data_IF_642732511934
#
_entry.id   IF_642732511934
#
_cell.length_a   1.000
_cell.length_b   1.000
_cell.length_c   1.000
_cell.angle_alpha   90.00
_cell.angle_beta   90.00
_cell.angle_gamma   90.00
#
_symmetry.space_group_name_H-M   'P 1'
#
loop_
_entity.id
_entity.type
_entity.pdbx_description
1 polymer ?
#
# COMPACT_ATOMS: atom_id res chain seq x y z
N UNK A 1 6.29 -4.50 29.05
CA UNK A 1 6.42 -5.05 27.68
C UNK A 1 5.21 -6.03 27.33
N UNK A 2 4.04 -5.21 27.36
CA UNK A 2 2.66 -6.10 27.04
C UNK A 2 1.76 -4.52 26.51
N UNK A 3 2.07 -3.76 26.83
CA UNK A 3 1.33 -2.27 26.42
C UNK A 3 1.29 -2.06 25.08
N UNK A 4 2.31 -1.91 24.85
CA UNK A 4 2.82 -2.10 23.08
C UNK A 4 2.27 -2.71 22.14
N UNK A 5 1.76 -3.88 22.70
CA UNK A 5 2.12 -5.02 21.73
C UNK A 5 0.29 -5.32 21.64
N UNK A 6 -0.50 -4.92 22.57
CA UNK A 6 -2.05 -4.60 22.47
C UNK A 6 -2.37 -3.02 21.70
N UNK A 7 -1.49 -2.31 22.58
CA UNK A 7 -1.71 -1.10 21.33
C UNK A 7 -1.29 -0.55 20.07
N UNK A 8 -0.41 -1.87 19.35
CA UNK A 8 -0.37 -2.40 18.11
C UNK A 8 -1.37 -2.75 17.68
N UNK A 9 -2.21 -3.95 18.15
CA UNK A 9 -3.08 -4.94 17.73
C UNK A 9 -4.29 -4.10 17.63
N UNK A 10 -4.42 -2.70 18.71
CA UNK A 10 -5.90 -1.98 18.18
C UNK A 10 -5.62 -1.11 17.10
N UNK A 11 -4.46 -0.50 16.74
CA UNK A 11 -4.26 0.80 15.96
C UNK A 11 -4.35 -0.16 14.27
N UNK A 12 -4.04 -1.89 14.41
CA UNK A 12 -3.99 -2.38 13.38
C UNK A 12 -5.68 -2.49 12.85
N UNK A 13 -6.53 -3.08 13.66
CA UNK A 13 -7.55 -3.00 13.43
C UNK A 13 -8.22 -1.92 12.92
N UNK A 14 -8.41 -0.99 13.80
CA UNK A 14 -8.73 0.63 13.35
C UNK A 14 -8.08 0.90 11.39
N UNK A 15 -6.89 0.65 11.23
CA UNK A 15 -6.73 1.04 9.89
C UNK A 15 -7.20 -0.07 9.22
N UNK A 16 -7.20 -1.32 9.39
CA UNK A 16 -8.03 -2.31 8.86
C UNK A 16 -9.12 -2.14 8.35
N UNK A 17 -10.36 -1.36 9.52
CA UNK A 17 -11.45 -1.03 9.19
C UNK A 17 -11.98 -0.05 8.11
N UNK A 18 -11.31 1.25 8.65
CA UNK A 18 -10.74 2.16 6.97
C UNK A 18 -10.32 1.82 6.15
N UNK A 19 -9.44 0.74 6.19
CA UNK A 19 -9.37 -0.36 4.51
C UNK A 19 -10.12 -0.27 3.90
N UNK A 20 -11.36 -1.37 4.66
CA UNK A 20 -12.45 -2.09 4.57
C UNK A 20 -13.53 -1.09 3.97
N UNK A 21 -13.84 -0.13 4.64
CA UNK A 21 -14.63 1.10 4.80
C UNK A 21 -14.46 1.83 2.72
N UNK A 22 -13.08 2.27 3.25
CA UNK A 22 -12.49 2.71 1.87
C UNK A 22 -12.46 1.73 0.54
N UNK A 23 -12.62 0.43 0.48
CA UNK A 23 -12.52 -0.70 -0.42
C UNK A 23 -14.37 -0.48 -0.62
N UNK A 24 -15.22 -0.70 0.38
CA UNK A 24 -16.68 -0.18 0.24
C UNK A 24 -17.22 0.86 -0.34
N UNK A 25 -16.40 1.61 0.00
CA UNK A 25 -16.93 2.97 -0.92
C UNK A 25 -16.75 2.90 -2.46
N UNK A 26 -15.70 2.01 -2.59
CA UNK A 26 -15.12 2.48 -4.16
C UNK A 26 -16.56 1.67 -5.46
N UNK A 27 -17.21 1.85 -6.57
CA UNK A 27 -17.49 1.17 -7.74
C UNK A 27 -17.07 0.32 -8.04
N UNK A 28 -18.01 -1.23 -7.55
CA UNK A 28 -17.87 -2.50 -7.78
C UNK A 28 -16.94 -2.61 -9.56
N UNK A 29 -16.76 -1.86 -10.19
CA UNK A 29 -16.29 -1.94 -11.41
C UNK A 29 -15.12 -1.67 -11.15
N UNK A 30 -14.43 -1.03 -10.16
CA UNK A 30 -12.90 -0.87 -10.26
C UNK A 30 -12.14 -2.08 -9.66
N UNK A 31 -13.01 -2.76 -8.88
CA UNK A 31 -12.47 -4.03 -8.25
C UNK A 31 -12.68 -5.48 -9.53
N UNK A 32 -13.00 -5.40 -10.67
CA UNK A 32 -13.12 -6.43 -11.77
C UNK A 32 -11.71 -7.00 -12.16
N UNK A 33 -11.69 -8.36 -11.49
CA UNK A 33 -10.41 -8.92 -12.14
C UNK A 33 -9.66 -8.27 -10.98
N UNK A 34 -9.65 -8.21 -9.69
CA UNK A 34 -8.94 -8.23 -8.74
C UNK A 34 -9.58 -9.18 -7.65
N UNK A 35 -9.48 -10.45 -8.28
CA UNK A 35 -9.55 -11.85 -7.79
C UNK A 35 -8.95 -12.32 -6.04
N UNK A 36 -7.92 -11.54 -6.36
CA UNK A 36 -6.92 -12.03 -4.86
C UNK A 36 -7.34 -10.67 -3.63
N UNK A 37 -8.16 -9.70 -4.32
CA UNK A 37 -8.89 -8.90 -3.53
C UNK A 37 -7.73 -7.53 -2.61
N UNK A 38 -7.88 -7.37 -1.69
CA UNK A 38 -6.99 -6.17 -1.19
C UNK A 38 -6.78 -6.64 0.48
N UNK A 39 -5.78 -7.34 0.64
CA UNK A 39 -4.19 -7.87 1.38
C UNK A 39 -3.75 -6.37 2.38
N UNK A 40 -3.70 -6.57 3.80
CA UNK A 40 -3.12 -5.99 4.80
C UNK A 40 -2.41 -6.69 5.53
N UNK A 41 -1.37 -6.42 5.46
CA UNK A 41 -0.49 -7.34 6.36
C UNK A 41 0.63 -6.85 7.38
N UNK A 42 0.99 -7.35 8.28
CA UNK A 42 1.12 -7.01 9.66
C UNK A 42 2.23 -6.26 9.35
N UNK A 43 3.22 -7.03 8.18
CA UNK A 43 4.70 -6.33 7.85
C UNK A 43 5.47 -5.31 7.95
N UNK A 44 6.20 -5.25 8.06
CA UNK A 44 6.96 -4.07 7.39
C UNK A 44 8.40 -4.71 6.21
N UNK A 45 7.99 -3.88 4.74
CA UNK A 45 8.91 -4.12 3.86
C UNK A 45 9.55 -3.03 3.30
N UNK A 46 10.88 -3.00 3.42
CA UNK A 46 11.83 -2.37 3.28
C UNK A 46 12.29 -2.98 1.09
N UNK A 47 12.55 -1.53 0.72
CA UNK A 47 13.71 -1.36 -0.48
C UNK A 47 14.98 -2.32 -0.39
N UNK A 48 15.07 -3.20 -1.08
CA UNK A 48 16.26 -4.56 -0.72
C UNK A 48 17.43 -3.53 -1.15
N UNK A 49 17.76 -2.37 -1.59
CA UNK A 49 18.81 -1.40 -1.63
C UNK A 49 18.82 -0.17 -0.89
N UNK A 50 17.92 -0.23 -0.66
CA UNK A 50 17.72 1.26 0.27
C UNK A 50 16.91 0.94 1.42
N UNK A 51 17.82 0.62 2.42
CA UNK A 51 16.85 0.12 3.34
C UNK A 51 16.29 1.37 4.63
N UNK A 52 16.25 2.33 4.08
CA UNK A 52 16.02 3.66 4.55
C UNK A 52 14.24 4.02 4.04
N UNK A 53 14.08 3.23 2.53
CA UNK A 53 12.81 3.24 1.73
C UNK A 53 11.87 2.41 2.13
N UNK A 54 10.81 2.56 2.58
CA UNK A 54 9.68 1.32 2.86
C UNK A 54 9.01 1.19 1.94
N UNK A 55 8.49 -0.03 1.55
CA UNK A 55 7.44 0.02 0.63
C UNK A 55 5.95 -0.05 1.63
N UNK A 56 4.89 0.81 0.64
CA UNK A 56 3.34 1.21 1.50
C UNK A 56 2.18 0.02 0.95
N UNK A 57 2.42 -0.17 -0.25
CA UNK A 57 1.72 -1.03 -1.22
C UNK A 57 1.99 -1.48 -2.00
N UNK A 58 1.89 -2.64 -2.84
CA UNK A 58 1.61 -2.80 -4.21
C UNK A 58 0.87 -3.39 -4.98
N UNK A 59 0.57 -3.38 -5.96
CA UNK A 59 -0.63 -4.31 -7.17
C UNK A 59 0.56 -5.25 -7.74
N UNK A 60 0.04 -6.50 -7.43
CA UNK A 60 0.53 -7.65 -8.14
C UNK A 60 -0.02 -8.82 -8.83
N UNK A 61 0.48 -8.77 -9.97
CA UNK A 61 -0.39 -10.20 -10.46
C UNK A 61 0.83 -11.21 -10.44
N UNK A 62 0.33 -12.35 -10.09
CA UNK A 62 0.75 -13.74 -9.65
C UNK A 62 -0.06 -14.66 -10.48
N UNK A 63 0.27 -14.96 -12.06
CA UNK A 63 -0.56 -15.55 -12.35
C UNK A 63 -1.70 -15.25 -13.08
N UNK A 64 -2.78 -15.74 -13.04
CA UNK A 64 -3.67 -15.85 -12.98
C UNK A 64 -5.21 -14.70 -11.91
N UNK A 65 -4.03 -14.60 -10.56
CA UNK A 65 -4.45 -13.94 -9.26
C UNK A 65 -3.89 -12.24 -9.69
N UNK A 66 -4.61 -11.57 -8.79
CA UNK A 66 -4.46 -10.23 -9.18
C UNK A 66 -4.98 -9.21 -7.74
N UNK A 67 -4.20 -9.12 -7.15
CA UNK A 67 -4.22 -8.60 -5.36
C UNK A 67 -3.79 -6.91 -4.91
N UNK A 68 -3.99 -6.04 -4.17
CA UNK A 68 -3.24 -5.36 -3.85
C UNK A 68 -2.78 -5.66 -2.45
N UNK A 69 -1.44 -5.63 -1.92
CA UNK A 69 -1.19 -5.39 -0.76
C UNK A 69 -0.59 -4.90 -0.16
N UNK A 70 -0.89 -4.31 1.43
CA UNK A 70 -0.94 -3.06 1.54
C UNK A 70 0.04 -3.79 2.81
N UNK A 71 1.37 -2.69 3.37
CA UNK A 71 1.94 -3.22 4.41
C UNK A 71 1.78 -2.35 5.88
N UNK A 72 0.84 -2.44 6.95
CA UNK A 72 0.76 -1.69 8.17
C UNK A 72 2.14 -1.47 9.12
N UNK A 73 2.78 -2.63 8.78
CA UNK A 73 4.35 -2.14 9.46
C UNK A 73 4.89 -1.14 8.60
N UNK A 74 5.32 -0.96 7.69
CA UNK A 74 5.59 0.15 6.68
C UNK A 74 4.74 1.77 7.09
N UNK A 75 3.54 1.64 6.92
CA UNK A 75 2.78 2.76 7.62
C UNK A 75 3.20 3.11 9.11
N UNK A 76 3.40 2.24 10.02
CA UNK A 76 4.02 2.62 11.19
C UNK A 76 5.21 3.13 11.34
N UNK A 77 5.98 2.28 10.46
CA UNK A 77 7.88 2.53 10.22
C UNK A 77 7.38 4.29 9.73
N UNK A 78 7.46 4.90 8.87
CA UNK A 78 6.74 6.12 8.70
C UNK A 78 5.87 7.21 9.27
N UNK A 79 5.22 6.48 9.23
CA UNK A 79 3.98 7.65 9.56
C UNK A 79 2.89 7.21 10.70
N UNK A 80 3.31 6.44 11.78
CA UNK A 80 2.93 6.37 12.94
C UNK A 80 3.07 7.12 13.85
N UNK A 81 3.59 8.38 14.10
CA UNK A 81 3.50 9.07 14.81
C UNK A 81 2.57 10.09 13.77
N UNK A 82 2.07 9.94 13.27
CA UNK A 82 0.56 11.07 12.61
C UNK A 82 -0.63 11.00 13.51
N UNK A 83 -1.22 12.40 13.33
CA UNK A 83 -2.30 11.85 14.15
C UNK A 83 -3.36 10.50 13.10
N UNK A 84 -4.22 9.93 13.85
CA UNK A 84 -5.02 9.37 13.30
C UNK A 84 -5.56 9.39 11.50
N UNK A 85 -6.18 10.74 11.60
CA UNK A 85 -6.82 11.40 10.48
C UNK A 85 -5.80 11.19 9.11
N UNK A 86 -4.78 12.04 10.34
CA UNK A 86 -3.76 11.89 8.47
C UNK A 86 -2.87 10.53 8.53
N UNK A 87 -3.24 9.96 9.55
CA UNK A 87 -2.85 8.34 8.54
C UNK A 87 -3.48 7.64 7.92
N UNK A 88 -4.38 8.11 8.24
CA UNK A 88 -5.73 7.13 7.44
C UNK A 88 -5.83 7.94 6.04
N UNK A 89 -5.34 9.14 5.81
CA UNK A 89 -5.36 9.73 4.52
C UNK A 89 -4.44 8.91 3.52
N UNK A 90 -2.84 8.55 4.48
CA UNK A 90 -1.98 8.34 3.59
C UNK A 90 -2.23 6.57 2.97
N UNK A 91 -2.59 5.67 3.94
CA UNK A 91 -3.76 4.43 3.93
C UNK A 91 -4.38 4.20 2.50
N UNK A 92 -5.29 5.47 2.64
CA UNK A 92 -6.31 5.38 1.35
C UNK A 92 -5.56 5.90 0.11
N UNK A 93 -4.65 6.98 0.15
CA UNK A 93 -3.67 7.38 -0.86
C UNK A 93 -3.13 5.94 -1.79
N UNK A 94 -2.51 5.29 -0.80
CA UNK A 94 -1.31 4.30 -1.11
C UNK A 94 -2.73 3.22 -1.98
N UNK A 95 -3.37 2.73 -0.80
CA UNK A 95 -4.72 2.23 -2.05
C UNK A 95 -5.38 2.77 -3.15
N UNK A 96 -5.63 4.13 -3.23
CA UNK A 96 -5.76 4.74 -4.81
C UNK A 96 -4.75 4.47 -5.74
N UNK A 97 -3.22 4.77 -5.40
CA UNK A 97 -2.56 4.51 -6.23
C UNK A 97 -2.17 2.77 -6.76
N UNK A 98 -2.69 1.91 -5.69
CA UNK A 98 -2.41 0.32 -5.98
C UNK A 98 -3.80 0.38 -7.11
N UNK A 99 -4.61 0.74 -6.57
CA UNK A 99 -5.90 0.61 -7.34
C UNK A 99 -5.60 1.65 -8.87
N UNK A 100 -5.04 2.06 -8.70
CA UNK A 100 -4.63 2.98 -10.29
C UNK A 100 -4.19 2.04 -11.12
N UNK A 101 -2.97 1.51 -10.45
CA UNK A 101 -1.64 0.39 -11.20
C UNK A 101 -2.68 -1.03 -11.93
N UNK A 102 -3.74 -1.47 -11.42
CA UNK A 102 -4.74 -2.46 -11.40
C UNK A 102 -5.46 -1.83 -12.42
N UNK A 103 -5.77 -0.76 -12.27
CA UNK A 103 -7.13 -0.63 -13.95
C UNK A 103 -6.39 -0.15 -15.10
N UNK A 104 -5.35 0.47 -15.24
CA UNK A 104 -4.01 0.76 -15.88
C UNK A 104 -3.54 -0.76 -16.81
N UNK A 105 -3.57 -1.61 -16.02
CA UNK A 105 -3.03 -2.83 -16.45
C UNK A 105 -3.85 -3.77 -17.34
N UNK A 106 -5.25 -3.45 -16.96
CA UNK A 106 -6.56 -3.80 -17.26
C UNK A 106 -6.82 -3.33 -18.86
N UNK A 107 -6.48 -1.94 -18.79
CA UNK A 107 -6.49 -0.81 -19.99
C UNK A 107 -5.48 -1.24 -20.68
N UNK A 108 -4.07 -2.04 -20.60
CA UNK A 108 -3.03 -2.13 -21.15
C UNK A 108 -1.90 -0.83 -21.08
N UNK A 109 -2.17 0.31 -20.38
CA UNK A 109 -1.04 0.65 -20.49
C UNK A 109 -0.22 0.48 -18.88
N UNK A 110 1.04 1.36 -18.79
CA UNK A 110 1.83 1.09 -17.80
C UNK A 110 2.34 2.33 -17.52
N UNK A 111 1.88 3.71 -17.42
CA UNK A 111 2.53 4.83 -17.45
C UNK A 111 2.93 4.89 -16.19
N UNK A 112 2.01 4.83 -14.91
CA UNK A 112 2.04 4.99 -13.89
C UNK A 112 3.68 4.27 -12.92
N UNK A 113 3.60 3.31 -13.54
CA UNK A 113 4.66 2.20 -13.56
C UNK A 113 6.13 2.78 -13.98
N UNK A 114 6.00 3.46 -15.21
CA UNK A 114 7.35 3.93 -15.55
C UNK A 114 7.88 5.17 -14.62
N UNK A 115 6.59 6.00 -14.39
CA UNK A 115 6.48 7.43 -13.07
C UNK A 115 7.50 6.71 -11.56
N UNK A 116 7.40 5.40 -11.45
CA UNK A 116 7.58 4.93 -10.23
C UNK A 116 8.86 4.71 -10.30
N UNK A 117 9.45 4.07 -11.14
CA UNK A 117 10.74 3.38 -11.91
C UNK A 117 11.10 4.90 -12.17
N UNK A 118 10.97 5.98 -12.69
CA UNK A 118 11.58 7.08 -12.82
C UNK A 118 12.30 8.06 -11.33
N UNK A 119 11.02 7.60 -10.88
CA UNK A 119 11.60 7.84 -9.14
C UNK A 119 12.40 7.34 -8.42
N UNK A 120 12.69 6.25 -8.48
CA UNK A 120 13.73 5.10 -7.70
C UNK A 120 14.79 5.35 -7.99
N UNK A 121 15.41 5.33 -9.74
CA UNK A 121 16.13 6.09 -10.51
C UNK A 121 17.02 7.26 -10.48
N UNK A 122 16.06 8.30 -9.75
CA UNK A 122 16.29 9.47 -9.57
C UNK A 122 16.96 9.65 -7.85
N UNK A 123 16.44 8.90 -7.27
CA UNK A 123 16.65 8.47 -5.49
C UNK A 123 17.98 7.72 -5.59
N UNK A 124 18.41 6.45 -6.52
CA UNK A 124 19.92 6.33 -6.57
C UNK A 124 20.75 7.00 -7.10
N UNK A 125 20.56 7.70 -8.06
CA UNK A 125 21.21 8.81 -8.50
C UNK A 125 21.62 10.00 -7.27
N UNK A 126 20.78 10.61 -6.40
CA UNK A 126 21.03 11.30 -5.88
C UNK A 126 21.68 10.40 -4.38
N UNK A 127 21.36 9.87 -4.19
CA UNK A 127 22.30 8.69 -3.37
C UNK A 127 23.58 7.66 -3.28
N UNK A 128 24.09 7.67 -4.41
CA UNK A 128 25.58 7.26 -4.69
C UNK A 128 26.46 7.80 -4.46
#
# INVERSE_FOLDING_TARGET
MKVQEAVMDDRFDEMAEILDDAVDALPQEYLNGLNGGVLFSRKAIHDEEFNELYILGHYRVMGTVRAIELYYGSFMALFGHLPHEDLAYQLKETLYHELTHHLETLAGENDLELDDLAFMERYRRENE
#
